data_IF_266657290236
#
_entry.id   IF_266657290236
#
_cell.length_a   1.000
_cell.length_b   1.000
_cell.length_c   1.000
_cell.angle_alpha   90.00
_cell.angle_beta   90.00
_cell.angle_gamma   90.00
#
_symmetry.space_group_name_H-M   'P 1'
#
loop_
_entity.id
_entity.type
_entity.pdbx_description
1 polymer ?
#
# COMPACT_ATOMS: atom_id res chain seq x y z
N UNK A 1 -23.12 -8.20 -14.88
CA UNK A 1 -24.21 -8.81 -13.44
C UNK A 1 -23.01 -9.57 -12.78
N UNK A 2 -21.61 -10.20 -12.65
CA UNK A 2 -21.09 -10.37 -11.87
C UNK A 2 -20.69 -9.51 -10.70
N UNK A 3 -20.15 -8.34 -11.21
CA UNK A 3 -19.60 -6.84 -10.68
C UNK A 3 -20.60 -5.88 -9.58
N UNK A 4 -21.74 -6.26 -10.50
CA UNK A 4 -23.03 -5.92 -9.89
C UNK A 4 -23.44 -6.36 -8.41
N UNK A 5 -23.44 -7.54 -8.62
CA UNK A 5 -23.55 -8.73 -7.36
C UNK A 5 -22.62 -8.38 -5.86
N UNK A 6 -21.37 -8.31 -6.59
CA UNK A 6 -19.88 -8.11 -5.71
C UNK A 6 -20.07 -7.01 -4.61
N UNK A 7 -20.56 -5.96 -5.97
CA UNK A 7 -20.74 -4.51 -5.20
C UNK A 7 -21.94 -4.21 -4.34
N UNK A 8 -23.04 -5.29 -4.78
CA UNK A 8 -24.12 -5.27 -3.49
C UNK A 8 -23.67 -6.19 -2.55
N UNK A 9 -23.40 -7.25 -2.51
CA UNK A 9 -23.17 -7.73 -1.64
C UNK A 9 -21.81 -7.23 -0.69
N UNK A 10 -21.12 -6.37 -0.75
CA UNK A 10 -20.11 -6.00 -0.30
C UNK A 10 -19.12 -7.01 0.24
N UNK A 11 -18.43 -6.34 0.96
CA UNK A 11 -17.47 -7.44 2.33
C UNK A 11 -17.58 -7.07 3.55
N UNK A 12 -17.84 -7.42 4.01
CA UNK A 12 -17.94 -7.96 5.74
C UNK A 12 -16.27 -7.28 6.01
N UNK A 13 -16.49 -6.65 7.44
CA UNK A 13 -15.51 -6.29 8.11
C UNK A 13 -15.85 -6.35 9.73
N UNK A 14 -14.92 -6.44 10.68
CA UNK A 14 -15.08 -6.45 12.12
C UNK A 14 -14.58 -4.94 12.48
N UNK A 15 -15.82 -3.88 12.72
CA UNK A 15 -15.67 -3.00 12.83
C UNK A 15 -15.18 -2.51 14.42
N UNK A 16 -15.35 -3.42 15.73
CA UNK A 16 -15.00 -3.34 16.50
C UNK A 16 -13.20 -3.36 16.62
N UNK A 17 -13.35 -4.40 15.72
CA UNK A 17 -11.28 -4.29 15.57
C UNK A 17 -10.98 -3.98 14.53
N UNK A 18 -11.82 -3.20 13.82
CA UNK A 18 -11.40 -2.15 13.20
C UNK A 18 -10.68 -0.45 14.09
N UNK A 19 -11.90 -0.56 14.75
CA UNK A 19 -11.51 0.85 15.91
C UNK A 19 -10.43 0.56 16.69
N UNK A 20 -10.25 -0.98 17.21
CA UNK A 20 -9.44 -1.02 18.32
C UNK A 20 -7.90 -0.94 17.69
N UNK A 21 -8.05 -1.72 16.76
CA UNK A 21 -6.88 -1.39 15.71
C UNK A 21 -6.32 -0.21 15.69
N UNK A 22 -7.13 0.86 15.15
CA UNK A 22 -6.38 2.39 15.12
C UNK A 22 -6.10 2.99 16.54
N UNK A 23 -6.98 2.69 17.19
CA UNK A 23 -6.15 3.34 18.46
C UNK A 23 -5.09 2.66 19.64
N UNK A 24 -4.84 1.47 18.87
CA UNK A 24 -3.57 0.71 19.20
C UNK A 24 -2.48 1.62 18.11
N UNK A 25 -2.21 1.90 16.79
CA UNK A 25 -1.64 2.49 16.05
C UNK A 25 -1.17 3.83 16.75
N UNK A 26 -2.71 4.33 16.81
CA UNK A 26 -2.42 6.08 17.35
C UNK A 26 -1.78 6.20 18.94
N UNK A 27 -2.19 5.10 19.50
CA UNK A 27 -0.84 5.31 20.62
C UNK A 27 0.78 4.54 20.63
N UNK A 28 0.86 3.85 19.19
CA UNK A 28 2.34 3.62 19.08
C UNK A 28 2.94 4.69 18.54
N UNK A 29 2.04 5.71 17.83
CA UNK A 29 2.49 6.96 16.78
C UNK A 29 2.71 7.82 17.95
N UNK A 30 1.92 8.44 18.94
CA UNK A 30 2.02 8.91 20.10
C UNK A 30 3.20 8.38 21.27
N UNK A 31 3.53 7.67 21.02
CA UNK A 31 4.71 6.89 21.85
C UNK A 31 5.74 7.32 21.26
N UNK A 32 6.19 7.29 19.70
CA UNK A 32 7.21 7.48 19.44
C UNK A 32 7.47 8.73 19.30
N UNK A 33 6.74 9.23 19.10
CA UNK A 33 6.75 11.12 18.78
C UNK A 33 6.92 11.74 20.29
N UNK A 34 6.34 11.08 21.30
CA UNK A 34 6.66 11.51 22.82
C UNK A 34 8.68 11.35 22.76
N UNK A 35 8.78 10.22 22.28
CA UNK A 35 10.29 9.72 22.70
C UNK A 35 11.26 10.59 21.55
N UNK A 36 10.95 10.97 20.73
CA UNK A 36 11.60 12.09 20.09
C UNK A 36 11.85 13.34 20.66
N UNK A 37 10.65 13.44 21.01
CA UNK A 37 10.46 15.14 22.28
C UNK A 37 11.46 14.73 23.52
N UNK A 38 11.52 13.64 24.24
CA UNK A 38 12.22 13.18 25.45
C UNK A 38 13.91 12.98 24.87
N UNK A 39 13.96 12.91 23.69
CA UNK A 39 15.96 12.95 23.23
C UNK A 39 16.07 13.95 22.94
N UNK A 40 15.18 14.88 22.40
CA UNK A 40 15.41 15.88 21.61
C UNK A 40 14.95 17.30 22.50
N UNK A 41 14.31 16.89 22.80
CA UNK A 41 13.66 18.55 23.72
C UNK A 41 12.79 18.89 22.90
N UNK A 42 12.48 18.55 21.72
CA UNK A 42 11.74 19.56 20.46
C UNK A 42 10.35 18.21 20.47
N UNK A 43 9.02 19.35 20.72
CA UNK A 43 8.07 18.95 20.28
C UNK A 43 7.72 19.04 18.49
N UNK A 44 8.01 17.98 18.12
CA UNK A 44 7.68 17.27 16.78
C UNK A 44 6.56 17.43 16.06
N UNK A 45 6.10 18.01 15.09
CA UNK A 45 5.01 17.61 13.81
C UNK A 45 5.57 16.99 12.90
N UNK A 46 5.36 15.70 12.82
CA UNK A 46 5.54 14.61 11.73
C UNK A 46 5.57 14.96 10.18
N UNK A 47 4.84 15.70 10.16
CA UNK A 47 3.91 16.43 8.61
C UNK A 47 4.89 17.70 8.15
N UNK A 48 5.16 18.51 9.65
CA UNK A 48 5.28 19.82 8.99
C UNK A 48 6.28 20.19 8.87
N UNK A 49 6.55 20.30 7.42
CA UNK A 49 8.07 20.74 6.78
C UNK A 49 8.69 21.09 7.66
N UNK A 50 8.23 22.39 8.52
CA UNK A 50 8.65 23.58 9.37
C UNK A 50 9.33 23.22 10.29
N UNK A 51 8.87 21.83 11.21
CA UNK A 51 8.57 21.39 12.46
C UNK A 51 9.75 20.59 12.08
N UNK A 52 9.99 19.50 11.21
CA UNK A 52 10.83 18.38 10.80
C UNK A 52 12.41 19.35 10.74
N UNK A 53 12.41 21.01 9.65
CA UNK A 53 13.35 21.62 9.75
C UNK A 53 14.34 21.42 11.07
N UNK A 54 13.38 22.10 12.31
CA UNK A 54 13.53 22.32 13.42
C UNK A 54 14.59 21.31 14.03
N UNK A 55 14.14 20.66 13.93
CA UNK A 55 14.48 18.79 14.32
C UNK A 55 15.90 18.98 14.12
N UNK A 56 15.94 18.59 12.22
CA UNK A 56 16.81 18.40 11.70
C UNK A 56 18.61 19.62 12.15
N UNK A 57 17.72 20.28 11.95
CA UNK A 57 18.93 22.01 12.66
C UNK A 57 19.42 21.98 14.22
N UNK A 58 18.49 21.27 14.55
CA UNK A 58 19.03 20.65 16.29
C UNK A 58 19.72 19.48 16.07
N UNK A 59 19.49 18.84 15.18
CA UNK A 59 20.46 17.18 15.12
C UNK A 59 21.74 17.14 14.45
N UNK A 60 21.99 18.73 13.57
CA UNK A 60 23.02 19.06 12.57
C UNK A 60 23.18 18.01 11.44
N UNK A 61 22.04 17.77 10.90
CA UNK A 61 21.63 17.04 9.74
C UNK A 61 21.76 18.03 8.72
N UNK A 62 22.38 17.69 7.82
CA UNK A 62 22.38 18.77 6.38
C UNK A 62 21.99 17.79 5.06
N UNK A 63 22.28 16.46 5.26
CA UNK A 63 22.05 15.65 3.76
C UNK A 63 21.22 15.40 2.97
N UNK A 64 19.95 16.69 3.17
CA UNK A 64 19.10 16.52 2.76
C UNK A 64 18.72 17.13 1.39
N UNK A 65 17.85 17.09 0.63
CA UNK A 65 17.25 18.03 -0.54
C UNK A 65 16.17 18.29 0.12
N UNK A 66 16.19 19.65 -0.64
CA UNK A 66 15.33 20.99 -0.45
C UNK A 66 14.26 21.25 -1.56
N UNK A 67 13.07 21.49 -0.89
CA UNK A 67 11.93 22.05 -2.41
C UNK A 67 12.54 22.96 -3.03
N UNK A 68 12.37 23.38 -4.51
CA UNK A 68 13.15 24.25 -5.11
C UNK A 68 12.55 25.86 -4.66
N UNK A 69 11.09 25.63 -4.28
CA UNK A 69 10.25 27.33 -3.84
C UNK A 69 10.68 27.85 -2.87
N UNK A 70 10.05 26.40 -1.51
CA UNK A 70 10.10 27.08 -0.03
C UNK A 70 11.21 26.81 0.66
N UNK A 71 12.84 25.94 -0.09
CA UNK A 71 13.75 25.83 1.08
C UNK A 71 12.94 24.58 1.38
N UNK A 72 12.08 24.15 2.03
CA UNK A 72 11.57 23.36 3.12
C UNK A 72 12.33 21.83 2.68
N UNK A 73 13.23 20.94 3.60
CA UNK A 73 13.18 19.49 3.54
C UNK A 73 12.20 19.08 3.28
N UNK A 74 12.74 18.36 1.85
CA UNK A 74 12.35 16.55 1.07
C UNK A 74 12.90 15.44 2.07
N UNK A 75 11.92 15.18 3.02
CA UNK A 75 12.10 13.51 3.47
C UNK A 75 11.54 12.72 2.80
N UNK A 76 12.43 11.47 1.97
CA UNK A 76 11.25 10.29 1.22
C UNK A 76 11.29 9.70 1.87
N UNK A 77 10.50 8.35 2.19
CA UNK A 77 10.09 7.23 3.09
C UNK A 77 11.37 6.37 2.96
N UNK A 78 12.29 6.14 2.67
CA UNK A 78 13.55 5.52 1.76
C UNK A 78 14.85 6.32 2.96
N UNK A 79 14.75 7.84 2.27
CA UNK A 79 15.72 8.19 3.12
C UNK A 79 16.07 8.12 4.69
N UNK A 80 14.25 8.37 5.35
CA UNK A 80 14.25 8.43 6.40
C UNK A 80 14.26 6.84 7.43
N UNK A 81 13.80 5.74 6.60
CA UNK A 81 14.07 4.41 6.99
C UNK A 81 15.81 4.01 7.24
N UNK A 82 16.47 4.14 6.20
CA UNK A 82 17.90 3.80 6.07
C UNK A 82 18.80 4.55 6.68
N UNK A 83 18.47 6.20 6.94
CA UNK A 83 19.54 7.64 7.72
C UNK A 83 19.84 6.91 9.15
N UNK A 84 21.12 7.01 9.06
CA UNK A 84 21.78 6.60 10.33
C UNK A 84 21.25 6.83 11.63
N UNK A 85 20.75 8.07 11.85
CA UNK A 85 19.97 9.10 13.07
C UNK A 85 18.60 8.41 13.37
N UNK A 86 19.18 7.83 13.92
CA UNK A 86 17.54 6.98 14.91
C UNK A 86 15.98 8.12 15.19
N UNK A 87 16.41 9.21 15.19
CA UNK A 87 15.37 9.94 15.45
C UNK A 87 14.48 10.34 14.28
N UNK A 88 15.11 10.18 12.83
CA UNK A 88 14.39 10.05 11.80
C UNK A 88 13.89 8.91 11.42
N UNK A 89 14.59 7.72 11.56
CA UNK A 89 14.02 6.55 11.38
C UNK A 89 12.30 5.98 12.38
N UNK A 90 12.34 7.01 13.50
CA UNK A 90 11.83 7.11 14.29
C UNK A 90 10.16 7.87 13.72
N UNK A 91 10.66 8.89 13.24
CA UNK A 91 9.87 10.05 12.14
C UNK A 91 9.13 8.88 11.03
N UNK A 92 9.74 8.13 10.59
CA UNK A 92 9.65 6.85 9.39
C UNK A 92 8.37 6.51 9.68
N UNK A 93 8.59 5.72 10.53
CA UNK A 93 7.44 4.81 12.03
C UNK A 93 6.78 5.71 12.38
N UNK A 94 6.85 6.60 12.73
CA UNK A 94 5.52 7.38 13.09
C UNK A 94 4.44 7.79 12.25
N UNK A 95 4.77 8.30 10.78
CA UNK A 95 4.53 8.57 9.86
C UNK A 95 3.69 7.46 8.87
N UNK A 96 4.14 6.30 9.17
CA UNK A 96 3.73 4.80 8.69
C UNK A 96 2.60 4.62 9.48
N UNK A 97 2.53 4.68 11.12
CA UNK A 97 1.53 4.40 11.69
C UNK A 97 0.27 5.17 11.55
N UNK A 98 0.87 6.43 11.68
CA UNK A 98 -0.32 7.52 11.29
C UNK A 98 -1.37 7.86 10.05
N UNK A 99 -0.41 7.31 8.57
CA UNK A 99 -1.06 6.76 7.51
C UNK A 99 -1.69 5.36 7.76
N UNK A 100 -1.54 4.68 8.33
CA UNK A 100 -2.33 3.75 8.71
C UNK A 100 -3.53 3.57 9.40
N UNK A 101 -3.74 4.78 10.03
CA UNK A 101 -4.87 5.37 10.83
C UNK A 101 -5.74 6.03 9.86
N UNK A 102 -5.21 6.88 9.16
CA UNK A 102 -5.84 8.31 8.83
C UNK A 102 -6.55 7.74 7.42
N UNK A 103 -5.61 7.00 6.34
CA UNK A 103 -6.09 6.65 5.33
C UNK A 103 -6.68 5.36 5.14
N UNK A 104 -6.33 4.27 5.74
CA UNK A 104 -6.68 3.00 5.49
C UNK A 104 -7.53 2.69 6.84
N UNK A 105 -7.47 2.48 8.26
CA UNK A 105 -8.76 2.41 9.41
C UNK A 105 -9.86 3.19 9.31
N UNK A 106 -9.43 4.80 9.39
CA UNK A 106 -10.76 5.72 8.94
C UNK A 106 -11.07 5.82 7.91
N UNK A 107 -10.13 5.79 7.00
CA UNK A 107 -10.55 5.57 5.49
C UNK A 107 -11.56 4.63 5.48
N UNK A 108 -11.64 3.38 6.06
CA UNK A 108 -12.38 2.15 5.87
C UNK A 108 -13.79 2.43 6.56
N UNK A 109 -13.60 3.13 7.98
CA UNK A 109 -14.70 3.41 8.44
C UNK A 109 -15.96 3.83 7.99
N UNK A 110 -15.02 4.81 7.45
CA UNK A 110 -15.95 6.08 7.06
C UNK A 110 -17.03 5.42 5.61
N UNK A 111 -16.97 4.62 5.42
CA UNK A 111 -17.58 3.46 4.33
C UNK A 111 -18.15 2.59 4.66
N UNK A 112 -18.19 2.13 5.95
CA UNK A 112 -19.07 1.10 6.43
C UNK A 112 -20.46 1.32 6.67
N UNK A 113 -21.42 0.49 6.03
CA UNK A 113 -22.67 0.50 6.11
C UNK A 113 -23.36 -1.06 6.84
N UNK A 114 -23.93 -1.24 8.15
CA UNK A 114 -24.34 -2.87 8.31
C UNK A 114 -23.22 -3.39 8.08
N UNK A 115 -22.23 -3.34 8.82
CA UNK A 115 -20.62 -4.29 8.73
C UNK A 115 -20.55 -4.38 7.92
N UNK A 116 -20.76 -3.79 6.36
CA UNK A 116 -19.98 -3.39 5.53
C UNK A 116 -19.41 -2.60 4.31
N UNK A 117 -18.68 -2.42 3.70
CA UNK A 117 -18.09 -2.25 2.36
C UNK A 117 -18.41 -2.35 0.87
N UNK A 118 -19.21 -1.32 0.53
CA UNK A 118 -19.94 -1.60 -1.05
C UNK A 118 -18.84 -0.94 -1.75
N UNK A 119 -17.41 -0.62 -2.23
CA UNK A 119 -16.80 -0.12 -3.07
C UNK A 119 -17.30 -0.54 -4.30
N UNK A 120 -17.04 0.62 -5.16
CA UNK A 120 -17.78 0.96 -6.53
C UNK A 120 -16.27 0.47 -7.05
N UNK A 121 -16.83 -0.57 -8.50
CA UNK A 121 -16.11 -1.14 -9.07
C UNK A 121 -16.20 -0.89 -10.75
N UNK A 122 -14.96 0.30 -11.48
CA UNK A 122 -15.02 1.12 -12.20
C UNK A 122 -14.35 0.35 -13.27
N UNK A 123 -15.10 -0.31 -14.45
CA UNK A 123 -14.80 -1.21 -15.42
C UNK A 123 -13.67 -0.42 -16.85
N UNK A 124 -14.53 0.50 -16.92
CA UNK A 124 -14.01 1.54 -17.94
C UNK A 124 -13.76 2.84 -17.12
N UNK A 125 -12.82 3.32 -17.97
CA UNK A 125 -12.63 5.17 -18.16
C UNK A 125 -13.45 6.07 -17.90
N UNK A 126 -13.94 7.23 -16.96
CA UNK A 126 -14.76 7.65 -17.33
C UNK A 126 -14.26 9.52 -16.09
N UNK A 127 -15.19 10.21 -16.04
CA UNK A 127 -14.86 10.85 -14.71
C UNK A 127 -14.89 11.03 -13.30
N UNK A 128 -16.14 10.00 -12.88
CA UNK A 128 -15.85 9.15 -12.03
C UNK A 128 -14.58 8.17 -11.37
N UNK A 129 -13.95 7.72 -11.96
CA UNK A 129 -12.76 7.02 -12.17
C UNK A 129 -12.44 5.95 -13.19
N UNK A 130 -11.78 5.05 -12.97
CA UNK A 130 -11.06 3.90 -14.00
C UNK A 130 -10.07 3.88 -14.41
N UNK A 131 -9.63 2.76 -15.42
CA UNK A 131 -7.97 3.00 -15.15
C UNK A 131 -7.78 2.70 -17.01
N UNK A 132 -6.55 3.86 -18.10
CA UNK A 132 -6.70 3.75 -19.16
C UNK A 132 -6.24 2.17 -20.03
N UNK A 133 -5.81 1.54 -19.13
CA UNK A 133 -5.25 -0.44 -19.53
C UNK A 133 -5.93 -1.27 -19.37
N UNK A 134 -7.51 -0.98 -19.11
CA UNK A 134 -8.51 -2.07 -19.19
C UNK A 134 -8.50 -2.69 -17.47
N UNK A 135 -7.55 -2.02 -16.92
CA UNK A 135 -8.17 -3.20 -15.73
C UNK A 135 -8.74 -2.59 -14.66
N UNK A 136 -9.68 -3.34 -13.99
CA UNK A 136 -10.51 -2.61 -12.89
C UNK A 136 -10.02 -1.36 -11.61
N UNK A 137 -10.31 -0.58 -11.32
CA UNK A 137 -10.21 -0.05 -10.37
C UNK A 137 -11.24 -0.02 -9.30
N UNK A 138 -10.82 0.62 -8.35
CA UNK A 138 -11.82 0.39 -7.19
C UNK A 138 -11.91 2.13 -6.35
N UNK A 139 -12.99 3.02 -6.16
CA UNK A 139 -12.91 3.56 -5.15
C UNK A 139 -14.32 4.14 -4.38
N UNK A 140 -14.30 4.34 -3.16
CA UNK A 140 -15.33 4.58 -2.63
C UNK A 140 -15.81 3.42 -1.84
N UNK A 141 -14.76 2.90 -0.85
CA UNK A 141 -13.23 3.32 -1.18
C UNK A 141 -12.01 2.41 -1.68
N UNK A 142 -10.97 2.62 -1.89
CA UNK A 142 -10.25 2.06 -3.04
C UNK A 142 -9.93 0.45 -2.01
N UNK A 143 -10.54 -0.34 -2.19
CA UNK A 143 -9.75 -1.57 -1.49
C UNK A 143 -8.73 -1.92 -2.08
N UNK A 144 -8.41 -1.75 -3.37
CA UNK A 144 -7.37 -2.16 -4.17
C UNK A 144 -5.37 -1.93 -3.13
N UNK A 145 -6.10 -0.38 -2.53
CA UNK A 145 -5.00 0.10 -1.97
C UNK A 145 -4.36 -0.72 -0.52
N UNK A 146 -5.08 -1.57 0.15
CA UNK A 146 -5.05 -1.91 1.43
C UNK A 146 -4.01 -3.06 0.99
N UNK A 147 -2.88 -2.31 2.57
CA UNK A 147 -1.43 -3.15 2.04
C UNK A 147 -1.64 -4.46 2.95
N UNK A 148 -0.73 -5.20 2.01
CA UNK A 148 -0.81 -6.85 1.82
C UNK A 148 0.63 -7.08 2.72
N UNK A 149 1.85 -6.47 2.85
CA UNK A 149 2.83 -6.67 3.58
C UNK A 149 3.31 -5.85 4.91
N UNK A 150 4.07 -6.76 6.01
CA UNK A 150 4.63 -6.33 7.06
C UNK A 150 3.49 -6.56 8.50
N UNK A 151 3.84 -6.20 9.30
CA UNK A 151 2.74 -6.14 10.56
C UNK A 151 0.99 -5.42 10.12
N UNK A 152 1.66 -4.20 10.09
CA UNK A 152 0.39 -3.51 9.37
C UNK A 152 -0.71 -4.10 8.40
N UNK A 153 -0.07 -4.33 7.62
CA UNK A 153 -0.82 -5.15 6.17
C UNK A 153 -1.32 -6.16 6.63
N UNK A 154 -1.19 -7.28 7.36
CA UNK A 154 -1.27 -8.32 7.92
C UNK A 154 -2.54 -7.96 8.98
N UNK A 155 -2.67 -7.32 9.86
CA UNK A 155 -3.76 -6.80 11.10
C UNK A 155 -4.54 -6.15 9.87
N UNK A 156 -4.38 -5.01 8.86
CA UNK A 156 -5.52 -4.80 7.81
C UNK A 156 -6.86 -5.44 7.00
N UNK A 157 -5.98 -6.73 6.94
CA UNK A 157 -6.65 -8.11 6.27
C UNK A 157 -7.58 -8.76 7.09
N UNK A 158 -6.81 -8.69 8.23
CA UNK A 158 -7.56 -9.72 9.03
C UNK A 158 -8.62 -8.75 9.51
N UNK A 159 -8.90 -7.55 9.18
CA UNK A 159 -10.48 -6.96 9.53
C UNK A 159 -10.97 -7.62 8.42
N UNK A 160 -11.02 -7.98 7.43
CA UNK A 160 -11.80 -7.89 6.48
C UNK A 160 -12.46 -9.74 7.21
N UNK A 161 -13.97 -9.96 7.19
CA UNK A 161 -14.16 -11.26 7.45
C UNK A 161 -14.80 -11.80 6.85
N UNK A 162 -14.81 -13.81 6.48
CA UNK A 162 -15.83 -14.31 5.91
C UNK A 162 -17.30 -13.69 6.04
N UNK A 163 -18.18 -14.54 5.25
CA UNK A 163 -19.87 -14.74 5.98
C UNK A 163 -19.90 -16.00 6.92
N UNK A 164 -20.62 -16.06 7.68
CA UNK A 164 -20.42 -17.29 9.05
C UNK A 164 -21.09 -18.25 8.00
N UNK A 165 -19.79 -19.26 8.60
CA UNK A 165 -19.57 -20.91 7.90
C UNK A 165 -18.72 -20.65 7.03
N UNK A 166 -18.46 -19.76 6.23
CA UNK A 166 -17.66 -19.63 4.79
C UNK A 166 -16.17 -19.03 5.32
N UNK A 167 -15.20 -19.78 4.15
CA UNK A 167 -13.80 -19.06 4.76
C UNK A 167 -13.00 -18.26 3.43
N UNK A 168 -12.47 -17.68 3.26
CA UNK A 168 -11.71 -16.79 2.46
C UNK A 168 -11.22 -17.76 1.27
N UNK A 169 -11.26 -17.81 0.15
CA UNK A 169 -10.04 -18.28 -0.69
C UNK A 169 -9.16 -17.35 -1.76
N UNK A 170 -8.17 -17.47 -1.79
CA UNK A 170 -7.07 -16.60 -2.56
C UNK A 170 -6.45 -17.31 -3.90
N UNK A 171 -7.14 -16.51 -4.82
CA UNK A 171 -7.16 -17.30 -5.97
C UNK A 171 -6.35 -16.37 -7.16
N UNK A 172 -4.84 -16.84 -7.62
CA UNK A 172 -4.09 -15.53 -8.18
C UNK A 172 -3.28 -16.46 -9.35
N UNK A 173 -3.16 -15.96 -10.50
CA UNK A 173 -2.39 -16.63 -12.21
C UNK A 173 -1.33 -16.37 -11.59
N UNK A 174 -0.48 -17.20 -11.20
CA UNK A 174 1.37 -17.21 -11.81
C UNK A 174 1.85 -16.35 -13.27
N UNK A 175 2.18 -15.44 -12.75
CA UNK A 175 2.89 -14.69 -14.10
C UNK A 175 1.62 -14.43 -15.46
N UNK A 176 0.83 -13.86 -14.88
CA UNK A 176 -0.60 -13.59 -15.92
C UNK A 176 -0.42 -13.07 -16.72
N UNK A 177 0.28 -11.88 -16.72
CA UNK A 177 0.62 -10.58 -17.93
C UNK A 177 2.06 -11.09 -18.72
N UNK A 178 2.94 -11.56 -18.24
CA UNK A 178 4.18 -11.96 -18.87
C UNK A 178 3.75 -13.33 -20.06
N UNK A 179 2.64 -14.72 -19.29
CA UNK A 179 2.25 -15.62 -20.10
C UNK A 179 1.56 -15.02 -21.40
N UNK A 180 0.24 -13.93 -21.14
CA UNK A 180 -0.21 -13.50 -22.22
C UNK A 180 0.70 -12.92 -22.99
N UNK A 181 1.99 -12.09 -22.77
CA UNK A 181 2.66 -11.18 -23.72
C UNK A 181 3.40 -12.25 -24.39
N UNK A 182 3.36 -13.70 -23.98
CA UNK A 182 4.23 -14.65 -24.84
C UNK A 182 3.65 -15.32 -25.72
N UNK A 183 2.31 -15.64 -25.12
CA UNK A 183 1.33 -15.87 -25.90
C UNK A 183 1.09 -15.54 -27.12
N UNK A 184 0.96 -14.04 -27.26
CA UNK A 184 0.63 -13.49 -28.08
C UNK A 184 1.83 -13.29 -29.27
N UNK A 185 2.97 -12.90 -28.81
CA UNK A 185 4.19 -13.17 -29.54
C UNK A 185 4.59 -14.26 -30.28
N UNK A 186 4.64 -15.35 -29.56
CA UNK A 186 4.23 -16.60 -30.38
C UNK A 186 2.68 -16.75 -31.50
N UNK A 187 1.69 -16.22 -31.33
CA UNK A 187 1.11 -15.91 -32.65
C UNK A 187 1.47 -15.25 -33.40
N UNK A 188 2.04 -14.51 -33.00
CA UNK A 188 2.70 -13.37 -34.24
C UNK A 188 3.58 -13.76 -34.42
N UNK A 189 4.16 -15.09 -34.82
CA UNK A 189 5.49 -15.30 -35.12
C UNK A 189 6.97 -14.97 -35.06
N UNK A 190 6.90 -14.04 -33.71
CA UNK A 190 7.99 -13.54 -33.37
C UNK A 190 9.10 -14.04 -32.84
N UNK A 191 10.35 -13.99 -33.44
CA UNK A 191 11.74 -14.84 -33.24
C UNK A 191 11.54 -15.30 -32.15
N UNK A 192 12.52 -16.73 -31.04
CA UNK A 192 12.88 -16.37 -30.23
C UNK A 192 11.54 -16.98 -29.43
N UNK A 193 9.98 -17.57 -30.02
CA UNK A 193 9.92 -17.27 -28.46
C UNK A 193 9.55 -18.64 -28.62
N UNK A 194 9.51 -19.86 -29.26
CA UNK A 194 9.78 -21.41 -29.15
C UNK A 194 10.20 -21.08 -27.56
N UNK A 195 11.56 -20.79 -27.60
CA UNK A 195 12.58 -21.28 -26.43
C UNK A 195 11.82 -20.89 -24.95
N UNK A 196 10.78 -19.45 -25.11
CA UNK A 196 10.14 -18.73 -24.43
C UNK A 196 8.80 -19.49 -23.85
N UNK A 197 8.42 -20.38 -24.66
CA UNK A 197 7.06 -21.23 -24.29
C UNK A 197 7.25 -22.58 -23.57
N UNK A 198 8.93 -23.26 -24.14
CA UNK A 198 9.42 -23.68 -23.29
C UNK A 198 9.45 -23.63 -21.79
N UNK A 199 10.16 -22.86 -21.69
CA UNK A 199 10.63 -22.29 -20.39
C UNK A 199 9.69 -21.95 -19.59
N UNK A 200 8.24 -21.76 -20.38
CA UNK A 200 6.54 -21.42 -19.43
C UNK A 200 6.14 -22.53 -19.46
N UNK A 201 6.07 -23.52 -20.32
CA UNK A 201 5.44 -24.65 -19.82
C UNK A 201 5.96 -25.18 -18.84
N UNK A 202 7.01 -25.08 -18.38
CA UNK A 202 8.28 -25.28 -16.63
C UNK A 202 7.13 -25.14 -15.73
N UNK A 203 6.88 -25.99 -14.97
CA UNK A 203 6.00 -25.62 -13.39
C UNK A 203 6.38 -24.76 -12.32
N UNK A 204 7.73 -24.57 -13.08
CA UNK A 204 8.49 -23.70 -11.56
C UNK A 204 8.82 -22.29 -12.56
N UNK A 205 8.63 -22.07 -13.28
CA UNK A 205 8.90 -20.57 -14.68
C UNK A 205 9.18 -19.85 -13.93
N UNK A 206 9.55 -18.98 -13.90
CA UNK A 206 10.25 -17.40 -13.51
C UNK A 206 10.36 -16.50 -14.31
N UNK A 207 9.36 -15.86 -14.84
CA UNK A 207 9.77 -14.75 -16.21
C UNK A 207 10.73 -13.79 -15.57
N UNK A 208 10.77 -13.04 -14.44
CA UNK A 208 11.74 -12.13 -14.03
C UNK A 208 12.96 -12.74 -13.65
N UNK A 209 13.38 -13.95 -13.32
CA UNK A 209 14.39 -14.71 -13.20
C UNK A 209 15.21 -15.14 -14.89
N UNK A 210 14.33 -15.67 -15.89
CA UNK A 210 14.33 -15.84 -17.56
C UNK A 210 14.81 -14.32 -17.68
N UNK A 211 14.34 -13.27 -17.42
CA UNK A 211 14.92 -11.51 -18.45
C UNK A 211 15.95 -11.40 -17.50
N UNK A 212 16.50 -11.72 -16.35
CA UNK A 212 17.33 -11.66 -15.81
C UNK A 212 18.77 -12.23 -16.34
N UNK A 213 18.38 -13.61 -16.23
CA UNK A 213 19.04 -14.49 -17.16
C UNK A 213 20.02 -14.11 -18.46
N UNK A 214 19.21 -13.36 -19.02
CA UNK A 214 19.32 -12.39 -20.92
C UNK A 214 19.53 -11.44 -20.61
N UNK A 215 19.93 -10.45 -19.53
CA UNK A 215 20.34 -9.26 -19.38
C UNK A 215 21.70 -9.08 -18.74
#
# INVERSE_FOLDING_TARGET
>A
LCLVDMKFKGVRIDVAKAITFGRHLKKRRDQIVNAIESITTIKVDIWAAASIKKLLDHLCIKDYKVTPKSKMPQLPKDYLKTHNNKCLRMIAKAREYDKAVNTFVNGLLDYVHEERIHADINQIRSDAGGTVTGRFSMSNPNLQQIPSKGYIGKKMRELFIPEEGCKWGSFDYSQQEPRIVVHYAIKLGLPGTETLQEEFDKDDADFHQIVADMA
#
